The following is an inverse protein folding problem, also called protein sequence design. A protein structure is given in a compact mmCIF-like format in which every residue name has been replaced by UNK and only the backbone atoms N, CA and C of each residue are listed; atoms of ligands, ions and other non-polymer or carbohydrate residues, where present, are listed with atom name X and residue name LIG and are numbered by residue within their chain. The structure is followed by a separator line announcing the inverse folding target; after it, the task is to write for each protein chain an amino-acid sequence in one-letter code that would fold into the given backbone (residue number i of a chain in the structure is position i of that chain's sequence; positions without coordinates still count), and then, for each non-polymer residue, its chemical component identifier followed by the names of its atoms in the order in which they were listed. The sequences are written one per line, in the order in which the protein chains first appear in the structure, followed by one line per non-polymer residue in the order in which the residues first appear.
data_IF_307896409480
#
_entry.id   IF_307896409480
#
_cell.length_a   1.000
_cell.length_b   1.000
_cell.length_c   1.000
_cell.angle_alpha   90.00
_cell.angle_beta   90.00
_cell.angle_gamma   90.00
#
_symmetry.space_group_name_H-M   'P 1'
#
loop_
_entity.id
_entity.type
_entity.pdbx_description
1 polymer ?
#
# COMPACT_ATOMS: atom_id res chain seq x y z
N UNK A 1 2.01 -31.98 9.55
CA UNK A 1 3.18 -30.80 9.11
C UNK A 1 2.48 -29.37 8.33
N UNK A 2 2.07 -28.34 9.73
CA UNK A 2 1.80 -26.99 9.34
C UNK A 2 3.22 -26.25 9.04
N UNK A 3 3.18 -26.19 7.54
CA UNK A 3 3.87 -25.00 7.23
C UNK A 3 3.44 -23.77 8.03
N UNK A 4 3.78 -23.47 8.77
CA UNK A 4 3.52 -21.95 9.50
C UNK A 4 4.07 -20.85 8.17
N UNK A 5 3.55 -20.53 7.19
CA UNK A 5 3.82 -19.25 7.05
C UNK A 5 3.92 -17.86 7.33
N UNK A 6 5.25 -17.65 7.81
CA UNK A 6 5.90 -16.22 8.95
C UNK A 6 5.50 -15.41 7.82
N UNK A 7 4.20 -14.50 8.27
CA UNK A 7 3.67 -13.35 7.34
C UNK A 7 5.01 -12.44 8.37
N UNK A 8 6.22 -12.47 7.52
CA UNK A 8 7.18 -11.51 7.67
C UNK A 8 6.35 -9.88 8.33
N UNK A 9 6.28 -9.20 9.11
CA UNK A 9 6.00 -7.91 9.58
C UNK A 9 6.66 -7.37 8.86
N UNK A 10 6.00 -7.06 7.66
CA UNK A 10 6.70 -5.42 7.13
C UNK A 10 6.19 -4.50 8.58
N UNK A 11 6.97 -3.81 8.92
CA UNK A 11 6.89 -2.96 10.07
C UNK A 11 6.26 -2.02 9.95
N UNK A 12 4.79 -1.87 10.48
CA UNK A 12 3.87 -0.64 10.12
C UNK A 12 4.51 0.76 10.57
N UNK A 13 5.36 0.54 10.26
CA UNK A 13 6.26 2.73 10.63
C UNK A 13 5.92 3.52 9.57
N UNK A 14 4.40 3.77 8.59
CA UNK A 14 3.54 4.67 8.82
C UNK A 14 3.45 5.38 9.63
N UNK A 15 4.42 6.18 10.61
CA UNK A 15 3.91 7.05 11.53
C UNK A 15 2.68 8.41 11.76
N UNK A 16 1.66 8.21 11.91
CA UNK A 16 1.12 8.97 12.03
C UNK A 16 1.59 9.73 13.03
N UNK A 17 1.63 11.26 12.96
CA UNK A 17 2.24 12.19 13.38
C UNK A 17 1.10 12.36 14.73
N UNK A 18 1.50 12.14 15.51
CA UNK A 18 0.64 12.23 16.72
C UNK A 18 0.10 13.75 17.23
N UNK A 19 -0.95 14.22 16.95
CA UNK A 19 -1.47 15.40 16.74
C UNK A 19 -0.91 16.24 17.88
N UNK A 20 -0.18 17.46 18.08
CA UNK A 20 0.80 17.71 19.46
C UNK A 20 -0.10 17.70 20.31
N UNK A 21 -0.10 17.69 21.38
CA UNK A 21 -1.08 17.19 22.48
C UNK A 21 -1.27 18.60 23.55
N UNK A 22 -2.51 18.60 23.85
CA UNK A 22 -2.83 20.19 24.08
C UNK A 22 -2.06 20.49 25.41
N UNK A 23 -2.24 21.66 25.45
CA UNK A 23 -2.25 22.39 26.60
C UNK A 23 -2.36 23.88 26.10
N UNK A 24 -3.42 24.53 26.44
CA UNK A 24 -4.52 25.60 27.16
C UNK A 24 -5.51 25.75 27.27
N UNK A 25 -5.74 25.60 28.32
CA UNK A 25 -7.30 25.74 28.59
C UNK A 25 -7.89 27.26 28.52
N UNK A 26 -9.58 26.89 28.30
CA UNK A 26 -10.50 27.79 28.54
C UNK A 26 -11.86 26.85 28.65
N UNK A 27 -12.45 26.95 29.42
CA UNK A 27 -13.86 26.75 29.64
C UNK A 27 -14.65 27.33 29.10
N UNK A 28 -15.48 27.12 27.74
CA UNK A 28 -15.94 27.36 27.12
C UNK A 28 -17.05 26.24 26.75
N UNK A 29 -18.52 26.60 27.19
CA UNK A 29 -19.57 25.57 26.28
C UNK A 29 -19.78 25.71 25.20
N UNK A 30 -18.95 25.05 23.94
CA UNK A 30 -19.23 25.39 22.71
C UNK A 30 -20.26 24.52 22.46
N UNK A 31 -21.33 24.49 21.84
CA UNK A 31 -22.49 23.94 20.95
C UNK A 31 -21.84 23.02 19.87
N UNK A 32 -22.13 21.73 19.88
CA UNK A 32 -21.79 20.42 18.85
C UNK A 32 -22.60 21.42 17.41
N UNK A 33 -21.65 22.21 16.95
CA UNK A 33 -21.00 22.16 15.08
C UNK A 33 -21.05 21.04 15.19
N UNK A 34 -21.15 19.69 14.60
CA UNK A 34 -20.94 18.63 14.03
C UNK A 34 -19.63 19.07 12.76
N UNK A 35 -18.83 18.75 13.26
CA UNK A 35 -17.60 18.45 12.52
C UNK A 35 -18.59 17.88 10.62
N UNK A 36 -18.62 19.13 9.89
CA UNK A 36 -19.24 18.50 8.73
C UNK A 36 -18.08 17.57 8.05
N UNK A 37 -18.20 16.14 8.19
CA UNK A 37 -17.29 15.25 7.44
C UNK A 37 -17.17 15.65 6.06
N UNK A 38 -16.80 16.16 5.09
CA UNK A 38 -16.65 16.35 3.90
C UNK A 38 -16.63 14.95 3.31
N UNK A 39 -18.25 14.54 2.50
CA UNK A 39 -17.93 13.64 2.10
C UNK A 39 -17.15 13.00 0.88
N UNK A 40 -16.60 13.56 0.50
CA UNK A 40 -15.08 13.07 -0.11
C UNK A 40 -14.05 12.46 0.93
N UNK A 41 -13.77 13.01 2.05
CA UNK A 41 -12.79 12.24 2.95
C UNK A 41 -13.62 11.20 3.29
N UNK A 42 -14.80 10.66 3.35
CA UNK A 42 -15.52 8.74 3.91
C UNK A 42 -15.70 8.34 2.57
N UNK A 43 -15.58 8.95 1.61
CA UNK A 43 -15.33 8.43 0.31
C UNK A 43 -14.24 7.74 -0.61
N UNK A 44 -13.22 8.62 -0.48
CA UNK A 44 -11.85 8.41 -0.69
C UNK A 44 -11.38 6.99 -0.72
N UNK A 45 -10.60 6.14 -1.26
CA UNK A 45 -10.16 5.04 -0.97
C UNK A 45 -11.04 3.90 0.14
N UNK A 46 -12.57 4.73 0.29
CA UNK A 46 -13.31 3.68 1.47
C UNK A 46 -13.42 2.21 1.05
N UNK A 47 -12.63 1.67 -0.15
CA UNK A 47 -12.95 0.18 -0.40
C UNK A 47 -11.42 -0.28 -0.32
N UNK A 48 -11.16 -1.68 0.58
CA UNK A 48 -10.22 -2.03 0.28
C UNK A 48 -9.36 -2.87 -0.70
N UNK A 49 -8.23 -2.12 -0.86
CA UNK A 49 -7.28 -2.86 -2.40
C UNK A 49 -6.44 -4.04 -1.77
N UNK A 50 -7.10 -4.95 -0.57
CA UNK A 50 -6.36 -6.40 -0.73
C UNK A 50 -6.37 -7.08 -1.75
N UNK A 51 -6.91 -7.29 -2.30
CA UNK A 51 -6.48 -8.62 -3.60
C UNK A 51 -7.34 -8.27 -4.46
N UNK A 52 -7.22 -8.78 -5.90
CA UNK A 52 -7.39 -8.59 -7.50
C UNK A 52 -6.19 -7.98 -7.90
N UNK A 53 -6.28 -7.41 -9.32
CA UNK A 53 -5.65 -6.48 -10.60
C UNK A 53 -5.20 -5.35 -9.58
N UNK A 54 -6.17 -4.47 -9.05
CA UNK A 54 -5.74 -3.32 -8.32
C UNK A 54 -5.41 -3.22 -7.02
N UNK A 55 -4.79 -4.41 -6.40
CA UNK A 55 -4.56 -4.42 -4.84
C UNK A 55 -2.21 -4.48 -5.50
N UNK A 56 -1.93 -5.14 -5.88
CA UNK A 56 -0.47 -4.68 -7.03
C UNK A 56 0.07 -4.15 -8.07
N UNK A 57 1.23 -3.46 -8.18
CA UNK A 57 2.14 -2.60 -8.91
C UNK A 57 3.01 -3.25 -9.43
N UNK A 58 3.29 -2.97 -10.40
CA UNK A 58 4.96 -3.53 -10.75
C UNK A 58 5.81 -2.40 -9.86
N UNK A 59 6.70 -3.21 -9.81
CA UNK A 59 8.19 -1.85 -8.59
C UNK A 59 8.66 -1.51 -9.38
N UNK A 60 9.18 -1.64 -10.61
CA UNK A 60 9.62 -0.55 -11.24
C UNK A 60 8.95 0.62 -12.01
N UNK A 61 7.99 0.11 -12.73
CA UNK A 61 7.06 0.99 -13.49
C UNK A 61 5.35 1.51 -12.81
N UNK A 62 5.09 1.21 -11.67
CA UNK A 62 4.09 0.99 -10.72
C UNK A 62 2.66 0.66 -11.37
N UNK A 63 2.98 -0.02 -13.52
CA UNK A 63 1.99 -0.27 -13.81
C UNK A 63 1.04 -1.69 -13.23
N UNK A 64 -0.23 -1.82 -13.49
CA UNK A 64 -0.88 -2.81 -12.52
C UNK A 64 -1.19 -4.40 -13.39
N UNK A 65 -1.28 -4.04 -14.93
CA UNK A 65 -1.46 -5.05 -15.50
C UNK A 65 -0.08 -5.61 -16.15
N UNK A 66 -0.26 -7.25 -16.58
CA UNK A 66 0.83 -8.40 -17.15
C UNK A 66 1.87 -7.73 -15.81
N UNK A 67 1.25 -8.27 -14.35
CA UNK A 67 2.37 -8.05 -13.36
C UNK A 67 3.08 -9.90 -13.14
N UNK A 68 3.69 -10.17 -13.19
CA UNK A 68 4.67 -11.26 -13.16
C UNK A 68 4.75 -11.35 -11.54
N UNK A 69 3.80 -12.46 -11.11
CA UNK A 69 4.44 -12.50 -9.47
C UNK A 69 4.90 -14.07 -9.02
N UNK A 70 5.20 -14.61 -10.34
CA UNK A 70 5.81 -15.84 -9.77
C UNK A 70 7.38 -15.57 -9.16
N UNK A 71 8.31 -16.17 -8.39
CA UNK A 71 9.33 -15.87 -7.43
C UNK A 71 9.40 -14.99 -6.87
N UNK A 72 8.61 -14.17 -6.14
CA UNK A 72 8.01 -12.87 -5.46
C UNK A 72 8.44 -11.52 -6.48
N UNK A 73 8.89 -11.84 -7.57
CA UNK A 73 9.07 -10.75 -8.35
C UNK A 73 8.60 -9.86 -8.44
N UNK A 74 7.02 -9.58 -9.04
CA UNK A 74 6.13 -8.39 -8.42
C UNK A 74 6.47 -7.42 -9.15
N UNK A 75 7.14 -7.91 -11.06
CA UNK A 75 7.48 -6.73 -12.15
C UNK A 75 6.60 -6.62 -13.33
N UNK A 76 6.48 -6.27 -14.18
CA UNK A 76 5.82 -5.75 -15.45
C UNK A 76 6.39 -6.79 -16.29
N UNK A 77 5.64 -7.25 -17.24
CA UNK A 77 6.59 -8.22 -18.40
C UNK A 77 7.46 -7.29 -19.68
N UNK A 78 6.91 -5.68 -19.36
CA UNK A 78 7.94 -4.66 -20.26
C UNK A 78 8.91 -5.01 -19.61
N UNK A 79 8.97 -4.43 -17.70
CA UNK A 79 9.97 -4.14 -17.29
C UNK A 79 10.75 -5.37 -16.91
N UNK A 80 10.41 -6.37 -17.19
CA UNK A 80 10.73 -7.84 -16.63
C UNK A 80 12.16 -8.06 -18.38
N UNK A 81 11.80 -7.81 -19.36
CA UNK A 81 12.24 -8.19 -20.78
C UNK A 81 13.74 -6.97 -20.70
N UNK A 82 13.19 -5.62 -19.98
CA UNK A 82 14.25 -4.80 -19.85
C UNK A 82 15.43 -4.99 -18.95
N UNK A 83 14.85 -6.36 -17.89
CA UNK A 83 15.85 -6.42 -16.83
C UNK A 83 16.31 -8.12 -16.51
N UNK A 84 15.80 -8.65 -17.34
CA UNK A 84 15.90 -10.28 -17.09
C UNK A 84 17.49 -10.74 -17.31
N UNK A 85 18.47 -9.92 -17.92
CA UNK A 85 19.85 -10.28 -17.76
C UNK A 85 20.35 -10.17 -16.13
N UNK A 86 20.35 -8.95 -15.88
CA UNK A 86 20.43 -8.02 -14.50
C UNK A 86 19.88 -9.16 -13.79
N UNK A 87 18.56 -9.64 -13.85
CA UNK A 87 18.13 -10.87 -12.26
C UNK A 87 18.64 -12.31 -13.03
N UNK A 88 19.51 -12.44 -13.54
CA UNK A 88 20.30 -14.00 -13.80
C UNK A 88 19.34 -14.61 -15.13
N UNK A 89 17.95 -14.08 -15.40
CA UNK A 89 17.69 -15.17 -16.67
C UNK A 89 18.16 -15.20 -17.92
N UNK A 90 18.66 -16.45 -18.45
CA UNK A 90 19.14 -16.82 -19.58
C UNK A 90 18.42 -17.35 -20.75
N UNK A 91 17.99 -16.76 -21.37
CA UNK A 91 17.39 -17.10 -23.20
C UNK A 91 17.75 -18.98 -23.55
N UNK A 92 17.23 -19.85 -22.97
CA UNK A 92 17.93 -20.98 -23.57
C UNK A 92 16.73 -21.93 -24.76
N UNK A 93 16.51 -21.40 -26.00
CA UNK A 93 15.62 -21.57 -27.35
C UNK A 93 14.77 -20.99 -26.88
#
# INVERSE_FOLDING_TARGET
MEAQQNDDLRDDHDGNPAPPDELHSTNTSVPRHQLATMAHETVYFSRPRTYGKGSRGCRVCTHKAGLIRKYGLNICRQCFREKSTDIGFVKHR
#
